data_IF_712676807453
#
_entry.id   IF_712676807453
#
_cell.length_a   1.000
_cell.length_b   1.000
_cell.length_c   1.000
_cell.angle_alpha   90.00
_cell.angle_beta   90.00
_cell.angle_gamma   90.00
#
_symmetry.space_group_name_H-M   'P 1'
#
loop_
_entity.id
_entity.type
_entity.pdbx_description
1 polymer ?
#
# COMPACT_ATOMS: atom_id res chain seq x y z
N UNK A 1 2.21 -2.21 -12.86
CA UNK A 1 2.12 -0.90 -12.01
C UNK A 1 3.08 -0.83 -10.39
N UNK A 2 3.63 0.28 -10.42
CA UNK A 2 4.45 0.50 -8.73
C UNK A 2 3.56 1.52 -8.05
N UNK A 3 3.45 1.49 -6.95
CA UNK A 3 2.46 1.79 -5.93
C UNK A 3 3.59 2.50 -5.13
N UNK A 4 3.19 3.69 -4.06
CA UNK A 4 4.24 4.31 -2.90
C UNK A 4 3.11 4.71 -1.57
N UNK A 5 3.70 4.62 -1.21
CA UNK A 5 2.64 4.94 0.42
C UNK A 5 2.91 6.15 0.66
N UNK A 6 2.06 7.14 1.22
CA UNK A 6 2.49 8.50 1.07
C UNK A 6 2.32 8.91 2.83
N UNK A 7 2.48 9.96 3.52
CA UNK A 7 2.64 10.44 4.65
C UNK A 7 1.22 10.10 5.59
N UNK A 8 -0.05 10.02 4.73
CA UNK A 8 -0.73 9.59 5.70
C UNK A 8 -1.00 8.02 6.27
N UNK A 9 0.27 7.18 6.01
CA UNK A 9 1.02 5.86 7.08
C UNK A 9 0.61 6.40 8.17
N UNK A 10 -0.13 5.31 8.76
CA UNK A 10 -0.21 5.21 10.49
C UNK A 10 0.72 4.35 11.14
N UNK A 11 1.48 3.35 10.49
CA UNK A 11 2.47 2.50 10.93
C UNK A 11 1.56 0.79 11.40
N UNK A 12 0.42 1.07 10.63
CA UNK A 12 -0.55 -0.66 11.13
C UNK A 12 0.00 -1.77 10.58
N UNK A 13 1.11 -2.08 9.75
CA UNK A 13 1.66 -3.27 9.22
C UNK A 13 0.86 -3.88 8.19
N UNK A 14 -0.16 -3.71 8.25
CA UNK A 14 -1.32 -4.47 7.51
C UNK A 14 -0.66 -4.90 5.97
N UNK A 15 -0.44 -3.92 5.26
CA UNK A 15 0.30 -3.99 3.51
C UNK A 15 1.39 -4.74 3.85
N UNK A 16 2.67 -4.87 4.95
CA UNK A 16 3.40 -5.58 4.62
C UNK A 16 3.39 -6.78 5.13
N UNK A 17 2.02 -7.39 5.45
CA UNK A 17 1.92 -8.55 5.47
C UNK A 17 1.61 -8.99 4.19
N UNK A 18 0.91 -8.13 3.47
CA UNK A 18 -0.09 -9.19 2.09
C UNK A 18 0.76 -8.79 0.80
N UNK A 19 1.74 -8.42 0.96
CA UNK A 19 2.44 -7.79 -0.25
C UNK A 19 3.54 -9.32 -0.87
N UNK A 20 2.58 -10.01 -1.84
CA UNK A 20 3.43 -10.94 -2.47
C UNK A 20 4.63 -10.71 -2.71
N UNK A 21 5.30 -10.12 -2.85
CA UNK A 21 6.35 -9.63 -3.64
C UNK A 21 7.47 -8.90 -2.36
N UNK A 22 7.13 -9.14 -1.20
CA UNK A 22 7.99 -8.09 -0.27
C UNK A 22 8.37 -7.25 -0.18
N UNK A 23 7.78 -5.97 -1.30
CA UNK A 23 8.62 -4.83 -1.11
C UNK A 23 7.86 -4.09 -0.57
N UNK A 24 7.29 -4.39 0.86
CA UNK A 24 7.17 -2.96 1.89
C UNK A 24 8.04 -3.09 3.00
N UNK A 25 8.70 -1.77 3.00
CA UNK A 25 9.77 -2.03 4.18
C UNK A 25 9.21 -0.72 5.15
N UNK A 26 10.22 -0.41 6.62
CA UNK A 26 9.75 0.31 7.55
C UNK A 26 10.96 1.55 6.85
N UNK A 27 10.10 2.15 6.62
CA UNK A 27 10.95 3.94 6.79
C UNK A 27 12.28 3.85 7.29
N UNK A 28 13.39 4.23 6.63
CA UNK A 28 14.83 4.65 7.30
C UNK A 28 14.87 5.88 8.15
N UNK A 29 14.39 6.88 7.52
CA UNK A 29 13.88 8.38 8.22
C UNK A 29 13.35 8.02 9.41
N UNK A 30 11.89 7.26 9.58
CA UNK A 30 11.21 6.81 10.73
C UNK A 30 10.44 5.43 10.53
N UNK A 31 11.02 4.48 11.78
CA UNK A 31 10.31 3.44 11.68
C UNK A 31 8.76 2.79 12.14
N UNK A 32 7.98 4.33 12.32
CA UNK A 32 6.96 4.08 12.81
C UNK A 32 6.03 3.62 11.15
N UNK A 33 7.00 4.22 10.15
CA UNK A 33 6.03 4.38 8.88
C UNK A 33 6.67 3.31 7.81
N UNK A 34 6.23 2.92 6.87
CA UNK A 34 6.08 1.90 5.73
C UNK A 34 6.49 2.99 4.59
N UNK A 35 7.20 2.28 3.60
CA UNK A 35 7.26 2.44 2.02
C UNK A 35 7.45 1.28 1.56
N UNK A 36 7.65 1.49 0.35
CA UNK A 36 7.49 1.00 -0.96
C UNK A 36 8.79 0.91 -1.68
N UNK A 37 9.41 -0.48 -1.82
CA UNK A 37 10.61 -0.23 -2.38
C UNK A 37 10.37 -0.36 -4.20
N UNK A 38 10.76 0.72 -5.11
CA UNK A 38 10.11 0.55 -6.63
C UNK A 38 10.37 -0.25 -7.47
N UNK A 39 11.92 -0.82 -7.05
CA UNK A 39 12.33 -1.94 -7.73
C UNK A 39 11.54 -3.24 -7.47
N UNK A 40 11.17 -3.34 -6.52
CA UNK A 40 10.81 -4.85 -5.95
C UNK A 40 8.92 -4.80 -5.99
N UNK A 41 8.37 -3.74 -6.26
CA UNK A 41 7.12 -3.53 -6.02
C UNK A 41 6.28 -4.23 -7.96
N UNK A 42 5.54 -5.49 -7.75
CA UNK A 42 5.15 -6.20 -9.19
C UNK A 42 4.05 -5.67 -9.30
N UNK A 43 3.51 -4.42 -8.37
CA UNK A 43 2.03 -4.14 -8.57
C UNK A 43 1.01 -5.51 -8.18
N UNK A 44 1.52 -6.47 -7.69
CA UNK A 44 1.00 -7.78 -7.63
C UNK A 44 0.22 -8.71 -9.01
N UNK A 45 0.87 -8.28 -10.23
CA UNK A 45 1.00 -8.77 -11.61
C UNK A 45 1.36 -10.31 -11.24
N UNK A 46 0.31 -11.01 -11.84
CA UNK A 46 0.59 -12.70 -11.36
C UNK A 46 0.58 -13.60 -10.12
N UNK A 47 0.03 -12.37 -9.20
CA UNK A 47 -0.32 -12.48 -8.05
C UNK A 47 -1.40 -12.99 -7.38
N UNK A 48 -2.40 -11.78 -7.62
CA UNK A 48 -3.52 -11.43 -7.43
C UNK A 48 -4.20 -10.36 -8.70
N UNK A 49 -5.36 -10.51 -8.51
CA UNK A 49 -5.86 -9.24 -10.07
C UNK A 49 -5.88 -8.05 -9.42
N UNK A 50 -5.83 -7.96 -8.08
CA UNK A 50 -5.96 -6.54 -7.00
C UNK A 50 -4.79 -6.51 -6.69
N UNK A 51 -4.39 -5.28 -6.00
CA UNK A 51 -3.18 -4.76 -5.29
C UNK A 51 -3.65 -4.73 -4.06
N UNK A 52 -3.31 -5.66 -3.45
CA UNK A 52 -3.33 -5.90 -1.78
C UNK A 52 -3.06 -5.12 -0.80
N UNK A 53 -1.97 -4.54 -1.19
CA UNK A 53 -2.08 -2.80 -0.31
C UNK A 53 -2.83 -2.04 -0.29
N UNK A 54 -3.77 -1.75 -1.77
CA UNK A 54 -4.46 -0.73 -1.16
C UNK A 54 -5.71 -1.12 -1.13
N UNK A 55 -6.07 -2.74 -1.18
CA UNK A 55 -7.16 -3.38 -0.85
C UNK A 55 -7.04 -2.98 0.91
N UNK A 56 -6.41 -3.55 1.91
CA UNK A 56 -6.19 -3.78 2.96
C UNK A 56 -5.40 -2.48 4.10
N UNK A 57 -4.90 -1.65 3.10
CA UNK A 57 -4.67 -0.34 3.88
C UNK A 57 -6.12 0.29 4.63
N UNK A 58 -6.07 0.35 6.03
CA UNK A 58 -7.49 1.22 6.38
C UNK A 58 -6.93 2.51 6.38
N UNK A 59 -6.51 3.37 6.01
CA UNK A 59 -6.21 4.80 5.52
C UNK A 59 -6.25 5.56 3.89
N UNK A 60 -7.78 5.39 4.04
CA UNK A 60 -7.62 5.77 2.65
C UNK A 60 -7.20 6.76 2.22
N UNK A 61 -6.63 7.08 0.72
CA UNK A 61 -5.83 7.91 -0.01
C UNK A 61 -4.55 7.56 0.40
N UNK A 62 -4.09 6.95 1.00
CA UNK A 62 -2.25 6.59 1.74
C UNK A 62 -1.61 5.68 1.03
N UNK A 63 -2.27 4.91 -0.12
CA UNK A 63 -1.49 4.66 -1.58
C UNK A 63 -1.58 5.13 -2.51
N UNK A 64 -0.75 5.74 -3.31
CA UNK A 64 -1.09 6.56 -4.72
C UNK A 64 0.28 5.27 -5.74
N UNK A 65 -0.01 5.76 -6.99
CA UNK A 65 0.79 5.35 -8.09
C UNK A 65 2.13 6.22 -7.86
N UNK A 66 3.09 5.82 -9.11
CA UNK A 66 4.17 6.70 -9.34
C UNK A 66 3.94 7.93 -9.73
N UNK A 67 2.73 8.69 -10.47
CA UNK A 67 2.16 10.00 -10.92
C UNK A 67 1.32 10.33 -9.60
N UNK A 68 1.42 9.90 -8.67
CA UNK A 68 0.26 10.33 -7.53
C UNK A 68 -0.81 10.16 -7.71
N UNK A 69 -1.49 9.41 -8.21
CA UNK A 69 -3.01 8.98 -8.48
C UNK A 69 -3.19 8.16 -7.36
N UNK A 70 -4.30 8.85 -6.47
CA UNK A 70 -4.75 7.67 -5.50
C UNK A 70 -5.12 6.11 -5.87
N UNK A 71 -4.73 5.04 -5.02
CA UNK A 71 -4.99 3.99 -5.49
C UNK A 71 -6.25 3.35 -4.44
N UNK A 72 -6.47 3.62 -3.38
CA UNK A 72 -7.24 3.33 -1.89
C UNK A 72 -8.36 4.69 -2.09
N UNK A 73 -9.19 5.05 -3.19
CA UNK A 73 -9.86 6.27 -3.09
C UNK A 73 -10.82 5.83 -1.47
N UNK A 74 -11.03 7.47 -1.58
CA UNK A 74 -12.46 7.55 -0.36
C UNK A 74 -13.69 6.73 -1.09
N UNK A 75 -13.76 5.80 0.18
CA UNK A 75 -15.25 5.08 0.08
C UNK A 75 -14.88 3.71 0.06
N UNK A 76 -13.44 3.38 -0.42
CA UNK A 76 -12.90 2.33 -0.71
C UNK A 76 -12.70 1.47 0.26
N UNK A 77 -13.15 1.83 1.66
CA UNK A 77 -13.53 1.01 2.69
C UNK A 77 -14.61 0.58 3.12
N UNK A 78 -15.64 1.32 2.40
CA UNK A 78 -16.98 1.21 2.69
C UNK A 78 -17.61 -0.35 2.05
N UNK A 79 -18.54 -0.95 3.19
CA UNK A 79 -19.07 -2.20 2.72
C UNK A 79 -17.91 -3.23 3.26
N UNK A 80 -16.90 -2.98 3.99
CA UNK A 80 -15.96 -3.97 4.05
C UNK A 80 -16.74 -4.08 5.48
N UNK A 81 -17.22 -5.40 6.02
CA UNK A 81 -17.90 -5.87 7.42
C UNK A 81 -16.30 -6.28 8.07
N UNK A 82 -15.95 -4.77 9.01
CA UNK A 82 -15.15 -5.75 10.39
C UNK A 82 -15.67 -6.20 11.20
#
# INVERSE_FOLDING_TARGET
MKYVITDKCIGCHACKLVCPSHAIFKKTDDERFFAIHPNRCSGCVGSFEHPQCTSICPVEEAIVDQVGKVMNPKGSLTGLSV
#
